data_IF_631107494056
#
_entry.id   IF_631107494056
#
_cell.length_a   1.000
_cell.length_b   1.000
_cell.length_c   1.000
_cell.angle_alpha   90.00
_cell.angle_beta   90.00
_cell.angle_gamma   90.00
#
_symmetry.space_group_name_H-M   'P 1'
#
loop_
_entity.id
_entity.type
_entity.pdbx_description
1 polymer ?
#
# COMPACT_ATOMS: atom_id res chain seq x y z
N UNK A 1 -8.89 24.81 -15.03
CA UNK A 1 -7.49 24.63 -14.67
C UNK A 1 -6.97 23.04 -14.19
N UNK A 2 -5.97 22.82 -15.79
CA UNK A 2 -6.12 21.45 -15.30
C UNK A 2 -4.64 20.97 -14.83
N UNK A 3 -4.97 20.67 -13.45
CA UNK A 3 -3.51 20.16 -12.98
C UNK A 3 -3.07 19.34 -13.31
N UNK A 4 -2.55 19.00 -14.33
CA UNK A 4 -1.35 18.33 -15.12
C UNK A 4 -0.79 17.59 -13.79
N UNK A 5 -1.27 16.35 -13.81
CA UNK A 5 -0.47 15.39 -12.73
C UNK A 5 0.76 15.18 -12.90
N UNK A 6 1.79 15.60 -11.85
CA UNK A 6 3.50 15.35 -13.09
C UNK A 6 3.32 14.02 -12.85
N UNK A 7 4.28 13.08 -13.51
CA UNK A 7 4.53 11.88 -13.24
C UNK A 7 5.00 11.46 -11.79
N UNK A 8 4.58 11.63 -10.82
CA UNK A 8 4.79 11.03 -9.81
C UNK A 8 5.48 10.48 -9.79
N UNK A 9 7.25 10.06 -9.05
CA UNK A 9 7.40 9.22 -8.70
C UNK A 9 7.12 8.30 -8.10
N UNK A 10 6.97 7.36 -8.05
CA UNK A 10 5.82 6.57 -7.63
C UNK A 10 6.84 6.05 -6.12
N UNK A 11 6.27 6.63 -5.00
CA UNK A 11 7.31 6.42 -3.94
C UNK A 11 6.96 5.08 -3.05
N UNK A 12 7.90 4.53 -2.59
CA UNK A 12 7.33 3.53 -1.72
C UNK A 12 5.95 3.92 -0.92
N UNK A 13 5.52 4.85 -0.19
CA UNK A 13 4.18 5.21 -0.26
C UNK A 13 2.99 5.15 -0.79
N UNK A 14 3.19 5.89 -2.18
CA UNK A 14 2.13 5.58 -2.99
C UNK A 14 1.69 3.99 -3.76
N UNK A 15 3.21 3.07 -3.50
CA UNK A 15 2.70 1.45 -3.61
C UNK A 15 1.78 1.01 -2.32
N UNK A 16 2.69 1.17 -1.20
CA UNK A 16 1.88 0.98 -0.39
C UNK A 16 0.61 1.35 0.18
N UNK A 17 0.07 2.28 -0.27
CA UNK A 17 -1.45 2.94 -0.61
C UNK A 17 -2.17 1.49 -0.99
N UNK A 18 -1.30 1.50 -2.18
CA UNK A 18 -2.13 0.96 -3.23
C UNK A 18 -2.69 -0.40 -2.94
N UNK A 19 -1.40 -1.08 -2.29
CA UNK A 19 -1.71 -2.22 -1.47
C UNK A 19 -2.95 -2.58 -0.66
N UNK A 20 -2.60 -1.72 0.33
CA UNK A 20 -3.43 -1.23 1.10
C UNK A 20 -5.05 -1.16 0.92
N UNK A 21 -5.26 -0.11 -0.20
CA UNK A 21 -6.71 -0.54 -0.96
C UNK A 21 -7.04 -1.81 -1.43
N UNK A 22 -5.91 -2.05 -2.52
CA UNK A 22 -6.64 -3.34 -3.01
C UNK A 22 -7.18 -4.51 -1.71
N UNK A 23 -5.94 -4.62 -0.74
CA UNK A 23 -6.23 -5.38 0.62
C UNK A 23 -7.75 -5.25 1.17
N UNK A 24 -8.04 -3.86 1.60
CA UNK A 24 -9.33 -3.11 2.29
C UNK A 24 -10.69 -3.94 1.39
N UNK A 25 -10.75 -4.39 -0.03
CA UNK A 25 -11.36 -5.17 -0.51
C UNK A 25 -11.82 -6.59 0.41
N UNK A 26 -11.38 -6.66 1.18
CA UNK A 26 -11.27 -7.90 2.38
C UNK A 26 -11.30 -9.20 1.93
N UNK A 27 -11.22 -9.13 0.70
CA UNK A 27 -10.99 -10.52 -0.20
C UNK A 27 -9.50 -11.38 -0.06
N UNK A 28 -9.16 -12.04 0.59
CA UNK A 28 -7.86 -12.94 0.42
C UNK A 28 -7.37 -12.66 -1.11
N UNK A 29 -5.98 -11.79 -1.27
CA UNK A 29 -5.33 -11.73 -2.24
C UNK A 29 -3.91 -12.97 -2.46
N UNK A 30 -3.74 -12.82 -3.66
CA UNK A 30 -2.72 -13.84 -3.34
C UNK A 30 -1.36 -12.81 -4.03
N UNK A 31 -0.21 -12.52 -3.37
CA UNK A 31 0.84 -11.52 -4.20
C UNK A 31 1.43 -11.32 -5.18
N UNK A 32 0.84 -12.59 -6.66
CA UNK A 32 1.00 -12.10 -7.66
C UNK A 32 -0.13 -11.21 -7.93
N UNK A 33 -1.17 -11.37 -7.51
CA UNK A 33 -2.42 -10.76 -7.86
C UNK A 33 -1.98 -9.08 -7.42
N UNK A 34 -1.29 -8.84 -6.24
CA UNK A 34 -0.71 -7.62 -5.58
C UNK A 34 0.27 -7.07 -6.12
N UNK A 35 1.27 -7.82 -6.74
CA UNK A 35 2.30 -7.62 -7.96
C UNK A 35 1.95 -6.68 -9.17
N UNK A 36 0.81 -7.19 -9.67
CA UNK A 36 -0.13 -7.19 -11.00
C UNK A 36 -0.78 -5.77 -10.54
N UNK A 37 -1.33 -5.65 -9.62
CA UNK A 37 -2.07 -4.00 -9.38
C UNK A 37 -1.48 -2.98 -8.98
N UNK A 38 0.06 -3.30 -8.39
CA UNK A 38 1.04 -2.12 -8.04
C UNK A 38 2.03 -1.91 -9.27
N UNK A 39 2.23 -2.83 -10.29
CA UNK A 39 3.30 -2.82 -11.60
C UNK A 39 4.38 -2.73 -10.93
N UNK A 40 4.84 -3.79 -10.09
CA UNK A 40 6.24 -3.53 -9.14
C UNK A 40 7.06 -5.15 -9.51
N UNK A 41 8.47 -5.02 -9.52
CA UNK A 41 9.29 -6.27 -9.17
C UNK A 41 9.18 -6.54 -7.76
N UNK A 42 8.62 -7.83 -8.23
CA UNK A 42 8.89 -9.24 -7.03
C UNK A 42 9.73 -8.91 -5.60
N UNK A 43 10.79 -8.43 -5.95
CA UNK A 43 11.55 -8.01 -4.75
C UNK A 43 11.46 -6.96 -4.10
N UNK A 44 11.01 -5.71 -4.94
CA UNK A 44 10.23 -4.45 -4.34
C UNK A 44 9.34 -4.50 -3.20
N UNK A 45 8.52 -5.61 -4.58
CA UNK A 45 6.98 -5.60 -3.39
C UNK A 45 7.40 -6.22 -2.04
N UNK A 46 8.48 -7.57 -2.27
CA UNK A 46 8.39 -7.98 -1.11
C UNK A 46 8.99 -6.82 0.29
N UNK A 47 9.78 -6.07 -0.21
CA UNK A 47 10.19 -5.13 0.88
C UNK A 47 9.13 -4.18 1.28
N UNK A 48 8.07 -3.81 0.22
CA UNK A 48 7.13 -2.98 0.89
C UNK A 48 5.96 -3.95 1.73
N UNK A 49 6.03 -5.27 1.49
CA UNK A 49 4.78 -6.41 1.94
C UNK A 49 5.14 -6.37 3.41
N UNK A 50 6.95 -6.34 3.69
CA UNK A 50 7.40 -6.46 4.76
C UNK A 50 7.38 -5.57 5.65
N UNK A 51 7.66 -4.09 5.13
CA UNK A 51 7.36 -3.26 5.95
C UNK A 51 6.00 -2.93 6.30
N UNK A 52 4.96 -3.03 5.57
CA UNK A 52 3.66 -3.28 6.11
C UNK A 52 3.19 -4.35 6.92
N UNK A 53 3.75 -5.51 6.49
CA UNK A 53 3.98 -6.15 7.79
C UNK A 53 4.22 -6.03 9.33
N UNK A 54 5.97 -5.37 9.57
CA UNK A 54 6.33 -5.15 10.18
C UNK A 54 5.65 -3.44 10.93
N UNK A 55 4.86 -2.44 10.30
CA UNK A 55 4.18 -1.89 10.86
C UNK A 55 2.75 -1.97 11.42
N UNK A 56 2.62 -3.31 11.19
CA UNK A 56 1.24 -4.01 11.93
C UNK A 56 0.23 -3.84 10.67
N UNK A 57 0.27 -2.74 9.49
CA UNK A 57 -0.95 -2.55 8.64
C UNK A 57 -1.20 -3.65 7.81
N UNK A 58 -0.66 -5.07 7.82
CA UNK A 58 -1.09 -6.17 7.07
C UNK A 58 -0.69 -7.16 8.29
N UNK A 59 -1.49 -8.31 7.98
CA UNK A 59 -0.91 -9.84 8.90
C UNK A 59 -0.84 -10.54 7.26
N UNK A 60 -0.04 -11.48 7.82
CA UNK A 60 0.57 -12.44 6.34
C UNK A 60 0.41 -12.20 5.35
N UNK A 61 0.89 -10.83 4.99
CA UNK A 61 1.14 -10.17 3.53
C UNK A 61 -0.06 -9.83 2.90
N UNK A 62 -1.21 -10.53 3.23
CA UNK A 62 -2.37 -9.98 1.84
C UNK A 62 -3.33 -10.20 2.63
N UNK A 63 -3.77 -9.32 4.14
CA UNK A 63 -4.47 -9.25 4.81
C UNK A 63 -4.46 -8.00 5.61
N UNK A 64 -5.73 -7.58 5.16
CA UNK A 64 -5.37 -6.07 6.07
C UNK A 64 -5.89 -5.70 7.45
N UNK A 65 -5.07 -5.27 8.45
CA UNK A 65 -5.40 -5.24 9.65
C UNK A 65 -6.38 -4.12 9.89
N UNK A 66 -7.33 -3.74 11.12
CA UNK A 66 -7.96 -2.85 11.52
C UNK A 66 -6.91 -1.63 11.37
N UNK A 67 -5.62 -1.58 12.01
CA UNK A 67 -5.01 -0.39 11.89
C UNK A 67 -4.11 -0.01 10.86
N UNK A 68 -4.52 -0.95 9.32
CA UNK A 68 -4.15 -0.44 7.66
C UNK A 68 -5.27 -0.04 7.76
N UNK A 69 -6.39 -0.53 7.81
CA UNK A 69 -7.97 -0.01 7.67
C UNK A 69 -7.89 1.62 8.10
N UNK A 70 -7.43 1.57 9.19
CA UNK A 70 -7.46 3.22 9.81
C UNK A 70 -6.56 3.67 9.27
N UNK A 71 -5.38 3.19 9.01
CA UNK A 71 -4.38 4.49 8.08
C UNK A 71 -4.63 5.05 7.07
N UNK A 72 -5.58 3.96 5.67
CA UNK A 72 -6.21 4.45 5.20
C UNK A 72 -7.36 5.02 5.02
N UNK A 73 -7.78 5.82 6.17
CA UNK A 73 -8.82 6.59 6.19
C UNK A 73 -7.81 8.23 7.19
N UNK A 74 -6.49 8.20 7.24
CA UNK A 74 -5.96 9.07 7.70
C UNK A 74 -5.54 10.18 6.15
N UNK A 75 -5.54 11.22 6.15
CA UNK A 75 -5.48 12.53 5.15
C UNK A 75 -3.74 12.07 4.86
N UNK A 76 -3.50 11.72 3.33
CA UNK A 76 -2.11 11.45 2.72
C UNK A 76 -1.43 12.22 4.01
N UNK A 77 -1.39 14.08 4.14
CA UNK A 77 -0.47 14.85 4.97
C UNK A 77 -0.18 14.18 6.30
N UNK A 78 -1.00 13.47 6.98
CA UNK A 78 -1.02 12.87 8.02
C UNK A 78 -0.43 11.67 7.74
N UNK A 79 -0.43 11.05 6.91
CA UNK A 79 0.22 9.45 6.55
C UNK A 79 1.88 9.33 6.70
N UNK A 80 2.38 10.62 6.02
CA UNK A 80 3.60 10.90 5.76
C UNK A 80 4.32 11.33 6.95
N UNK A 81 3.21 11.75 8.16
CA UNK A 81 4.38 11.90 9.46
C UNK A 81 4.64 10.72 10.53
N UNK A 82 3.83 9.83 10.17
CA UNK A 82 3.91 8.16 10.75
C UNK A 82 4.40 7.34 10.70
N UNK A 83 5.53 7.49 8.58
CA UNK A 83 6.11 6.57 8.42
C UNK A 83 7.64 7.32 8.69
#
# INVERSE_FOLDING_TARGET
>A
MTRKQAPTRRTGADVADKILELLKTGKPRNVKEVAEAVDLHDDKLDEVLDFLTQTGLIIKRVQITDSGSNFLTLPVEKRKRSL
#
